data_IF_715562877794
#
_entry.id   IF_715562877794
#
_cell.length_a   1.000
_cell.length_b   1.000
_cell.length_c   1.000
_cell.angle_alpha   90.00
_cell.angle_beta   90.00
_cell.angle_gamma   90.00
#
_symmetry.space_group_name_H-M   'P 1'
#
loop_
_entity.id
_entity.type
_entity.pdbx_description
1 polymer ?
#
# COMPACT_ATOMS: atom_id res chain seq x y z
N UNK A 1 -3.44 4.69 -5.51
CA UNK A 1 -2.70 4.14 -4.33
C UNK A 1 -1.38 5.02 -3.87
N UNK A 2 -0.64 5.01 -2.92
CA UNK A 2 0.53 5.42 -2.74
C UNK A 2 1.72 4.81 -1.73
N UNK A 3 2.83 4.78 -2.27
CA UNK A 3 3.59 4.18 -1.37
C UNK A 3 4.81 4.57 -1.26
N UNK A 4 5.95 4.83 -0.56
CA UNK A 4 7.01 5.62 -0.44
C UNK A 4 8.04 4.49 0.67
N UNK A 5 9.31 4.05 -0.28
CA UNK A 5 10.44 3.86 0.59
C UNK A 5 11.56 4.28 0.42
N UNK A 6 12.05 5.38 1.41
CA UNK A 6 12.87 5.71 1.44
C UNK A 6 14.40 5.59 1.95
N UNK A 7 15.81 5.26 1.35
CA UNK A 7 16.81 5.52 2.17
C UNK A 7 17.44 7.04 2.72
N UNK A 8 17.40 7.35 4.20
CA UNK A 8 18.61 8.38 4.29
C UNK A 8 19.62 8.47 3.94
N UNK A 9 20.03 9.78 2.93
CA UNK A 9 21.25 9.64 2.58
C UNK A 9 22.06 10.73 3.59
N UNK A 10 23.46 10.93 3.14
CA UNK A 10 24.27 11.66 3.44
C UNK A 10 24.15 13.43 2.80
N UNK A 11 24.39 14.49 3.08
CA UNK A 11 23.91 15.60 2.28
C UNK A 11 25.18 15.66 1.65
N UNK A 12 26.04 15.60 2.14
CA UNK A 12 27.48 15.79 1.20
C UNK A 12 27.95 14.93 0.36
N UNK A 13 27.46 13.38 0.71
CA UNK A 13 28.47 12.44 -0.15
C UNK A 13 27.09 11.94 -1.56
N UNK A 14 25.90 12.03 -0.88
CA UNK A 14 25.12 11.34 -1.27
C UNK A 14 25.02 9.77 -1.32
N UNK A 15 25.87 9.34 0.03
CA UNK A 15 25.81 7.55 0.73
C UNK A 15 24.83 7.94 1.34
N UNK A 16 24.16 6.01 1.66
CA UNK A 16 23.21 5.69 2.42
C UNK A 16 23.55 6.17 4.30
N UNK A 17 23.05 6.86 4.54
CA UNK A 17 23.54 7.04 5.99
C UNK A 17 23.00 6.52 7.33
N UNK A 18 21.68 5.59 6.29
CA UNK A 18 20.84 4.74 7.42
C UNK A 18 20.07 4.11 7.10
N UNK A 19 19.53 3.37 7.75
CA UNK A 19 18.44 2.59 7.52
C UNK A 19 16.95 2.87 6.58
N UNK A 20 16.48 1.84 5.35
CA UNK A 20 15.35 2.25 4.79
C UNK A 20 14.17 2.54 5.96
N UNK A 21 13.49 3.77 5.42
CA UNK A 21 12.21 3.79 6.31
C UNK A 21 11.00 3.40 5.05
N UNK A 22 10.49 3.18 5.69
CA UNK A 22 8.51 2.41 4.80
C UNK A 22 8.45 3.73 5.67
N UNK A 23 7.66 4.19 4.66
CA UNK A 23 6.39 5.22 4.55
C UNK A 23 5.29 4.45 4.62
N UNK A 24 4.07 4.61 4.84
CA UNK A 24 2.86 3.93 4.77
C UNK A 24 2.32 3.10 3.33
N UNK A 25 1.97 2.68 3.51
CA UNK A 25 0.67 1.93 2.31
C UNK A 25 -0.54 2.83 2.47
N UNK A 26 -0.85 2.81 0.92
CA UNK A 26 -1.71 3.65 1.05
C UNK A 26 -3.04 3.16 -0.13
N UNK A 27 -3.93 2.71 0.08
CA UNK A 27 -4.94 2.70 -0.96
C UNK A 27 -6.47 2.77 -0.62
N UNK A 28 -6.92 3.44 -1.89
CA UNK A 28 -8.30 4.42 -1.11
C UNK A 28 -9.10 2.93 -2.33
N UNK A 29 -10.51 3.46 -1.48
CA UNK A 29 -11.92 2.30 -1.68
C UNK A 29 -12.77 3.06 -1.98
N UNK A 30 -14.23 2.98 -2.00
CA UNK A 30 -15.47 3.41 -1.88
C UNK A 30 -15.96 2.79 -0.38
N UNK A 31 -17.19 3.44 0.31
CA UNK A 31 -17.53 3.01 1.56
C UNK A 31 -17.91 1.85 0.85
N UNK A 32 -17.97 0.44 2.05
CA UNK A 32 -18.20 -0.97 1.95
C UNK A 32 -18.48 -2.12 2.54
N UNK A 33 -18.58 -3.08 2.52
CA UNK A 33 -18.83 -3.68 3.96
C UNK A 33 -17.40 -3.68 4.67
N UNK A 34 -16.49 -4.02 4.26
CA UNK A 34 -14.90 -4.14 5.17
C UNK A 34 -14.68 -2.81 5.88
N UNK A 35 -15.46 -1.50 5.35
CA UNK A 35 -14.59 -0.22 6.61
C UNK A 35 -15.12 0.07 7.49
N UNK A 36 -16.31 -0.55 8.38
CA UNK A 36 -16.19 -0.87 9.52
C UNK A 36 -14.99 -2.07 10.14
N UNK A 37 -15.16 -2.85 9.62
CA UNK A 37 -14.25 -3.42 9.98
C UNK A 37 -13.11 -3.34 10.22
N UNK A 38 -12.16 -2.68 9.27
CA UNK A 38 -10.95 -1.77 9.21
C UNK A 38 -10.91 -0.85 10.55
N UNK A 39 -12.25 -0.62 10.21
CA UNK A 39 -11.68 0.90 11.94
C UNK A 39 -12.11 -0.23 13.24
N UNK A 40 -12.47 -0.96 12.92
CA UNK A 40 -12.33 -1.85 14.35
C UNK A 40 -10.63 -2.47 14.16
N UNK A 41 -10.09 -2.59 13.33
CA UNK A 41 -8.41 -2.83 13.05
C UNK A 41 -8.01 -1.86 13.83
N UNK A 42 -8.49 -0.87 13.47
CA UNK A 42 -7.32 0.47 13.92
C UNK A 42 -7.55 1.10 14.82
N UNK A 43 -8.96 0.85 15.81
CA UNK A 43 -8.99 1.22 17.03
C UNK A 43 -8.99 0.38 18.14
N UNK A 44 -8.55 -1.18 17.65
CA UNK A 44 -7.88 -1.71 18.42
C UNK A 44 -6.35 -2.01 18.22
N UNK A 45 -5.56 -1.70 17.20
CA UNK A 45 -4.44 -1.91 16.93
C UNK A 45 -4.13 -3.79 16.36
N UNK A 46 -5.44 -3.96 15.81
CA UNK A 46 -5.51 -5.47 15.23
C UNK A 46 -3.98 -5.65 14.06
N UNK A 47 -3.59 -6.54 14.07
CA UNK A 47 -2.66 -6.98 13.18
C UNK A 47 -3.17 -7.93 12.08
N UNK A 48 -2.78 -7.64 11.15
CA UNK A 48 -3.19 -7.83 9.37
C UNK A 48 -1.89 -9.00 8.93
N UNK A 49 -2.35 -10.14 8.98
CA UNK A 49 -1.12 -11.09 9.30
C UNK A 49 -0.99 -11.24 7.67
N UNK A 50 -1.79 -10.60 6.34
CA UNK A 50 -1.47 -10.76 4.85
C UNK A 50 -2.29 -9.44 4.41
N UNK A 51 -1.58 -8.62 3.65
CA UNK A 51 -2.60 -8.10 2.78
C UNK A 51 -1.96 -7.78 1.52
N UNK A 52 -2.56 -8.59 0.86
CA UNK A 52 -2.46 -8.91 -0.65
C UNK A 52 -2.64 -7.62 -1.73
N UNK A 53 -2.07 -6.91 -2.33
CA UNK A 53 -2.62 -5.70 -3.34
C UNK A 53 -2.48 -6.37 -4.72
N UNK A 54 -3.24 -6.76 -5.61
CA UNK A 54 -2.67 -7.35 -6.86
C UNK A 54 -3.14 -6.34 -7.88
N UNK A 55 -2.28 -6.27 -8.88
CA UNK A 55 -2.39 -5.08 -9.84
C UNK A 55 -2.41 -5.95 -11.42
N UNK A 56 -3.87 -5.17 -12.37
CA UNK A 56 -4.25 -6.15 -13.09
C UNK A 56 -4.05 -4.82 -14.05
N UNK A 57 -4.18 -5.10 -15.63
CA UNK A 57 -3.82 -4.88 -16.79
C UNK A 57 -4.65 -5.41 -18.22
N UNK A 58 -4.84 -4.87 -18.73
CA UNK A 58 -5.59 -5.54 -20.07
C UNK A 58 -4.50 -6.14 -21.06
N UNK A 59 -4.58 -7.44 -21.27
CA UNK A 59 -3.60 -8.30 -21.96
C UNK A 59 -3.49 -7.57 -23.41
N UNK A 60 -2.46 -8.53 -24.16
CA UNK A 60 -2.60 -8.50 -25.53
C UNK A 60 -3.78 -9.00 -26.60
N UNK A 61 -4.39 -9.93 -25.73
CA UNK A 61 -5.84 -10.69 -26.14
C UNK A 61 -7.04 -9.85 -25.13
N UNK A 62 -6.93 -9.10 -25.19
CA UNK A 62 -7.83 -7.79 -24.44
C UNK A 62 -8.73 -8.68 -22.93
N UNK A 63 -7.85 -9.05 -22.58
CA UNK A 63 -8.78 -9.89 -21.10
C UNK A 63 -7.33 -9.22 -19.95
N UNK A 64 -8.31 -9.17 -19.08
CA UNK A 64 -7.87 -8.84 -17.47
C UNK A 64 -6.51 -9.44 -17.30
N UNK A 65 -5.48 -9.01 -17.59
CA UNK A 65 -4.41 -10.28 -16.64
C UNK A 65 -3.42 -9.62 -15.23
N UNK A 66 -3.66 -10.46 -13.98
CA UNK A 66 -2.86 -10.33 -13.56
C UNK A 66 -1.37 -10.11 -13.46
N UNK A 67 -0.31 -9.05 -13.19
CA UNK A 67 0.81 -8.93 -13.56
C UNK A 67 1.71 -8.62 -12.21
N UNK A 68 1.50 -8.15 -11.48
CA UNK A 68 2.00 -7.59 -10.28
C UNK A 68 1.33 -7.66 -8.86
N UNK A 69 1.72 -8.47 -8.25
CA UNK A 69 1.90 -8.44 -6.46
C UNK A 69 2.57 -7.55 -5.54
N UNK A 70 1.63 -6.62 -4.66
CA UNK A 70 2.21 -6.19 -3.46
C UNK A 70 1.46 -6.99 -2.15
N UNK A 71 2.62 -7.58 -1.56
CA UNK A 71 2.41 -8.65 -0.39
C UNK A 71 2.83 -7.95 1.14
N UNK A 72 2.34 -7.36 1.80
CA UNK A 72 2.03 -6.62 2.72
C UNK A 72 2.22 -8.25 4.32
N UNK A 73 3.05 -8.32 5.24
CA UNK A 73 3.19 -9.43 6.28
C UNK A 73 2.99 -8.59 7.61
N UNK A 74 1.80 -8.91 8.56
CA UNK A 74 1.80 -8.37 9.67
C UNK A 74 1.77 -7.08 9.36
N UNK A 75 0.51 -6.60 9.10
CA UNK A 75 0.67 -5.43 8.62
C UNK A 75 -0.58 -4.52 9.28
N UNK A 76 -0.13 -3.47 9.93
CA UNK A 76 -1.51 -2.67 10.84
C UNK A 76 -2.14 -1.41 10.26
N UNK A 77 -3.01 -0.99 10.44
CA UNK A 77 -3.84 0.21 10.18
C UNK A 77 -3.39 1.15 10.69
N UNK A 78 -2.99 2.21 10.43
CA UNK A 78 -2.52 3.48 11.16
C UNK A 78 -3.15 4.73 11.03
N UNK A 79 -3.81 5.16 10.17
CA UNK A 79 -5.07 5.98 9.58
C UNK A 79 -6.02 5.51 8.68
N UNK A 80 -7.19 5.99 8.89
CA UNK A 80 -8.28 5.66 7.86
C UNK A 80 -8.46 7.85 7.40
N UNK A 81 -8.66 7.73 6.21
CA UNK A 81 -9.10 9.29 5.79
C UNK A 81 -10.36 8.74 4.91
N UNK A 82 -11.43 9.00 5.62
CA UNK A 82 -13.01 9.18 4.76
C UNK A 82 -13.17 10.63 4.18
N UNK A 83 -13.52 10.75 2.93
CA UNK A 83 -13.36 12.24 2.39
C UNK A 83 -15.02 11.46 1.48
N UNK A 84 -15.43 12.45 1.56
CA UNK A 84 -16.94 12.75 0.43
C UNK A 84 -16.80 14.45 -0.24
N UNK A 85 -16.16 14.24 -1.57
CA UNK A 85 -16.12 15.12 -1.86
C UNK A 85 -17.78 16.05 -2.21
N UNK A 86 -17.47 17.66 -2.22
CA UNK A 86 -18.47 18.46 -1.78
C UNK A 86 -19.93 18.13 -3.56
N UNK A 87 -21.26 17.78 -3.32
CA UNK A 87 -22.09 17.70 -4.07
C UNK A 87 -22.09 18.78 -5.26
N UNK A 88 -21.96 19.99 -5.22
CA UNK A 88 -22.01 21.20 -5.43
C UNK A 88 -21.26 21.68 -6.91
N UNK A 89 -20.19 20.68 -6.80
CA UNK A 89 -19.00 20.95 -7.66
C UNK A 89 -19.01 19.73 -8.79
N UNK A 90 -19.70 20.36 -9.55
CA UNK A 90 -19.86 19.69 -11.13
C UNK A 90 -18.54 18.39 -11.59
N UNK A 91 -17.08 19.45 -10.77
CA UNK A 91 -15.80 18.52 -10.95
C UNK A 91 -15.85 17.26 -10.13
N UNK A 92 -16.18 16.83 -9.81
CA UNK A 92 -16.76 15.86 -8.78
C UNK A 92 -17.99 14.79 -8.49
N UNK A 93 -18.48 15.32 -9.95
CA UNK A 93 -19.93 14.57 -9.97
C UNK A 93 -19.81 12.71 -10.49
N UNK A 94 -18.79 12.10 -11.21
CA UNK A 94 -18.16 10.67 -10.74
C UNK A 94 -17.74 10.22 -9.90
N UNK A 95 -17.44 10.64 -8.67
CA UNK A 95 -16.76 10.70 -7.69
C UNK A 95 -18.02 10.48 -6.42
N UNK A 96 -17.54 8.92 -5.52
CA UNK A 96 -18.58 8.82 -4.28
C UNK A 96 -17.69 9.27 -3.16
N UNK A 97 -17.72 8.38 -2.47
CA UNK A 97 -17.22 8.34 -1.06
C UNK A 97 -15.59 7.92 -1.53
N UNK A 98 -14.37 8.26 -0.73
CA UNK A 98 -12.94 7.92 -1.02
C UNK A 98 -12.39 7.48 0.20
N UNK A 99 -12.27 6.16 0.77
CA UNK A 99 -12.12 5.90 1.80
C UNK A 99 -10.12 5.50 1.85
N UNK A 100 -9.27 6.22 2.67
CA UNK A 100 -8.16 6.21 2.23
C UNK A 100 -7.89 5.74 3.63
N UNK A 101 -6.86 4.56 3.34
CA UNK A 101 -6.24 3.43 4.23
C UNK A 101 -5.29 3.19 4.81
N UNK A 102 -4.29 3.49 5.46
CA UNK A 102 -3.11 3.71 5.47
C UNK A 102 -2.15 2.78 6.51
N UNK A 103 -1.67 1.71 5.71
CA UNK A 103 -0.81 0.67 6.40
C UNK A 103 0.38 1.05 6.82
N UNK A 104 0.57 0.52 8.09
CA UNK A 104 2.29 -0.04 8.22
C UNK A 104 2.53 -1.35 8.17
N UNK A 105 3.90 -1.89 7.90
CA UNK A 105 3.76 -3.11 7.53
C UNK A 105 5.05 -3.30 8.63
N UNK A 106 5.19 -5.14 8.51
CA UNK A 106 6.83 -5.56 8.95
C UNK A 106 7.30 -6.14 7.76
N UNK A 107 7.03 -6.84 6.79
CA UNK A 107 7.80 -7.39 5.56
C UNK A 107 6.98 -6.98 4.59
N UNK A 108 7.79 -6.44 3.08
CA UNK A 108 6.61 -6.50 2.04
C UNK A 108 7.36 -7.23 1.02
N UNK A 109 6.95 -7.70 0.14
CA UNK A 109 7.16 -8.66 -1.51
C UNK A 109 6.42 -7.96 -1.96
N UNK A 110 7.56 -7.61 -3.55
CA UNK A 110 7.09 -7.81 -4.52
C UNK A 110 7.18 -8.34 -5.42
N UNK A 111 6.04 -8.99 -6.46
CA UNK A 111 6.17 -9.75 -7.38
C UNK A 111 5.76 -9.40 -8.49
N UNK A 112 6.67 -9.50 -9.59
CA UNK A 112 6.02 -9.43 -11.24
C UNK A 112 5.45 -10.82 -11.65
N UNK A 113 4.62 -10.94 -11.72
CA UNK A 113 4.05 -12.52 -11.98
C UNK A 113 4.62 -12.66 -13.37
N UNK A 114 4.25 -11.85 -14.05
CA UNK A 114 4.69 -12.37 -15.77
C UNK A 114 5.84 -12.07 -16.21
N UNK A 115 6.96 -11.66 -15.11
CA UNK A 115 8.38 -11.42 -15.62
C UNK A 115 9.19 -12.46 -14.69
N UNK A 116 8.82 -12.81 -13.70
CA UNK A 116 8.98 -13.87 -12.70
C UNK A 116 10.07 -12.78 -11.61
N UNK A 117 10.20 -11.78 -11.87
CA UNK A 117 11.03 -11.42 -10.96
C UNK A 117 9.88 -10.93 -9.55
N UNK A 118 11.07 -10.60 -8.53
CA UNK A 118 10.69 -10.60 -6.60
C UNK A 118 11.65 -9.82 -6.31
N UNK A 119 10.98 -9.12 -5.58
CA UNK A 119 12.05 -8.63 -4.22
C UNK A 119 11.35 -8.51 -2.60
N UNK A 120 12.19 -8.09 -1.90
CA UNK A 120 11.59 -8.74 -0.36
C UNK A 120 12.09 -7.54 0.26
N UNK A 121 11.85 -6.97 1.58
CA UNK A 121 12.09 -6.17 2.58
C UNK A 121 11.44 -6.85 3.79
N UNK A 122 12.10 -6.96 4.86
CA UNK A 122 11.52 -7.57 6.14
C UNK A 122 12.64 -6.23 6.98
N UNK A 123 11.70 -5.81 7.90
CA UNK A 123 12.47 -4.92 9.19
C UNK A 123 12.80 -5.63 10.15
N UNK A 124 12.58 -7.07 10.36
CA UNK A 124 13.24 -8.04 11.20
C UNK A 124 14.26 -8.39 10.76
N UNK A 125 14.80 -8.75 9.42
CA UNK A 125 15.56 -9.31 8.90
C UNK A 125 16.34 -8.37 7.81
N UNK A 126 17.25 -7.25 8.11
CA UNK A 126 17.78 -6.55 7.21
C UNK A 126 18.89 -7.77 6.35
N UNK A 127 19.12 -7.54 5.18
CA UNK A 127 19.94 -8.33 4.21
C UNK A 127 21.56 -7.38 4.60
N UNK A 128 22.24 -7.99 5.44
CA UNK A 128 23.77 -8.12 5.60
C UNK A 128 24.29 -7.24 4.46
N UNK A 129 25.20 -5.87 4.48
CA UNK A 129 25.16 -5.23 3.26
C UNK A 129 27.07 -5.93 2.79
#
# INVERSE_FOLDING_TARGET
FSHVVTVPTDPQSGQPSGQRVHKPFKFTSALNKATPLMYNALASGEMLPKVELKWYRTSVEGKQEHFFSTILEDATIIDINCNMPHCQDAGNADFTQLVTVSLSYRKVTWEHAVAGTSGADDWRSPIEA
#
